data_IF_090666354251
#
_entry.id   IF_090666354251
#
_cell.length_a   1.000
_cell.length_b   1.000
_cell.length_c   1.000
_cell.angle_alpha   90.00
_cell.angle_beta   90.00
_cell.angle_gamma   90.00
#
_symmetry.space_group_name_H-M   'P 1'
#
loop_
_entity.id
_entity.type
_entity.pdbx_description
1 polymer ?
#
# COMPACT_ATOMS: atom_id res chain seq x y z
N UNK A 1 -19.32 67.11 -11.95
CA UNK A 1 -19.61 66.05 -11.05
C UNK A 1 -18.90 65.43 -10.13
N UNK A 2 -19.27 64.72 -9.17
CA UNK A 2 -18.08 63.87 -7.99
C UNK A 2 -17.56 62.78 -8.59
N UNK A 3 -16.58 62.46 -7.65
CA UNK A 3 -15.61 61.22 -8.04
C UNK A 3 -14.29 61.27 -7.33
N UNK A 4 -14.28 60.87 -5.61
CA UNK A 4 -13.40 60.72 -4.43
C UNK A 4 -12.37 60.04 -5.58
N UNK A 5 -11.11 60.14 -5.21
CA UNK A 5 -10.17 59.59 -4.98
C UNK A 5 -9.78 58.85 -4.12
N UNK A 6 -10.46 57.63 -3.08
CA UNK A 6 -10.07 56.92 -2.53
C UNK A 6 -9.26 55.52 -2.79
N UNK A 7 -8.25 55.57 -1.86
CA UNK A 7 -7.35 54.32 -1.96
C UNK A 7 -7.99 52.93 -2.03
N UNK A 8 -7.83 51.70 -2.73
CA UNK A 8 -7.52 50.69 -1.74
C UNK A 8 -6.45 49.88 -2.25
N UNK A 9 -5.60 49.65 -1.70
CA UNK A 9 -4.29 48.42 -1.69
C UNK A 9 -5.22 47.06 -1.45
N UNK A 10 -4.92 46.51 -2.22
CA UNK A 10 -5.27 45.14 -2.68
C UNK A 10 -4.01 44.37 -1.80
N UNK A 11 -4.08 43.99 -0.50
CA UNK A 11 -3.19 43.57 0.09
C UNK A 11 -3.29 41.79 -0.82
N UNK A 12 -2.48 41.22 -0.91
CA UNK A 12 -2.16 40.01 -1.66
C UNK A 12 -1.78 39.33 -0.22
N UNK A 13 -2.78 38.47 0.45
CA UNK A 13 -2.23 37.66 1.33
C UNK A 13 -2.09 36.42 0.87
N UNK A 14 -1.11 35.64 1.13
CA UNK A 14 -0.78 34.34 0.25
C UNK A 14 -2.09 33.62 0.80
N UNK A 15 -2.15 32.61 -0.11
CA UNK A 15 -3.62 31.80 -0.04
C UNK A 15 -3.13 30.31 0.71
N UNK A 16 -2.94 30.45 2.27
CA UNK A 16 -2.66 29.52 2.94
C UNK A 16 -3.62 28.10 2.38
N UNK A 17 -3.40 27.48 1.44
CA UNK A 17 -3.67 26.44 1.25
C UNK A 17 -3.52 25.13 2.23
N UNK A 18 -3.87 24.86 3.61
CA UNK A 18 -4.50 24.14 4.33
C UNK A 18 -4.84 22.58 3.49
N UNK A 19 -3.82 22.25 2.95
CA UNK A 19 -3.77 20.74 2.41
C UNK A 19 -5.17 19.93 2.97
N UNK A 20 -6.48 19.83 2.88
CA UNK A 20 -7.00 19.02 3.88
C UNK A 20 -6.31 17.50 3.76
N UNK A 21 -6.00 16.83 5.18
CA UNK A 21 -5.44 15.83 5.72
C UNK A 21 -6.28 14.54 5.14
N UNK A 22 -6.82 14.21 4.35
CA UNK A 22 -7.51 13.11 3.68
C UNK A 22 -7.30 11.93 4.71
N UNK A 23 -8.30 11.33 5.76
CA UNK A 23 -8.52 10.55 6.70
C UNK A 23 -9.14 9.54 6.38
N UNK A 24 -8.20 8.67 5.72
CA UNK A 24 -9.04 6.86 5.43
C UNK A 24 -9.37 6.19 6.84
N UNK A 25 -10.57 5.14 6.30
CA UNK A 25 -10.98 4.45 7.86
C UNK A 25 -9.65 3.26 7.98
N UNK A 26 -9.48 3.07 9.13
CA UNK A 26 -9.24 2.23 9.49
C UNK A 26 -9.75 1.11 9.11
N UNK A 27 -8.42 0.20 8.34
CA UNK A 27 -8.96 -1.24 7.57
C UNK A 27 -9.56 -1.97 8.72
N UNK A 28 -10.31 -3.11 8.44
CA UNK A 28 -10.65 -4.17 9.21
C UNK A 28 -10.27 -5.10 8.89
N UNK A 29 -9.16 -5.56 9.45
CA UNK A 29 -8.05 -6.80 9.29
C UNK A 29 -9.19 -8.25 9.48
N UNK A 30 -10.39 -7.88 9.93
CA UNK A 30 -11.13 -9.28 9.98
C UNK A 30 -11.70 -9.84 8.57
N UNK A 31 -11.56 -8.85 7.91
CA UNK A 31 -12.50 -8.98 6.34
C UNK A 31 -11.86 -9.70 5.31
N UNK A 32 -10.49 -9.53 5.49
CA UNK A 32 -9.62 -9.86 4.63
C UNK A 32 -9.94 -11.45 4.17
N UNK A 33 -10.09 -12.81 5.26
CA UNK A 33 -10.08 -13.71 4.77
C UNK A 33 -11.08 -14.22 4.42
N UNK A 34 -12.27 -13.26 4.14
CA UNK A 34 -13.60 -13.36 3.65
C UNK A 34 -13.24 -12.15 2.12
N UNK A 35 -12.18 -12.21 1.65
CA UNK A 35 -11.86 -11.57 0.37
C UNK A 35 -12.85 -10.28 0.17
N UNK A 36 -13.27 -9.52 1.39
CA UNK A 36 -14.14 -8.09 1.53
C UNK A 36 -12.97 -7.04 2.18
N UNK A 37 -12.64 -6.66 0.72
CA UNK A 37 -11.31 -5.62 0.66
C UNK A 37 -12.39 -4.23 0.45
N UNK A 38 -13.45 -3.75 1.01
CA UNK A 38 -14.26 -2.78 0.97
C UNK A 38 -13.45 -1.34 1.75
N UNK A 39 -13.09 -1.50 2.75
CA UNK A 39 -12.06 -0.71 3.46
C UNK A 39 -11.39 -0.42 3.26
N UNK A 40 -10.81 -1.03 1.95
CA UNK A 40 -9.38 -0.65 1.16
C UNK A 40 -9.59 -0.01 0.27
N UNK A 41 -10.70 0.32 -0.71
CA UNK A 41 -10.76 0.54 -1.90
C UNK A 41 -11.10 1.87 -1.92
N UNK A 42 -11.32 2.53 -0.42
CA UNK A 42 -11.42 4.50 -0.45
C UNK A 42 -10.22 4.90 -0.77
N UNK A 43 -9.51 5.60 -1.70
CA UNK A 43 -8.23 6.36 -1.66
C UNK A 43 -7.45 6.09 -3.20
N UNK A 44 -6.71 5.91 -2.58
CA UNK A 44 -5.35 5.96 -4.01
C UNK A 44 -4.71 5.03 -3.17
N UNK A 45 -3.55 3.87 -3.66
CA UNK A 45 -2.44 3.40 -2.99
C UNK A 45 -1.35 3.70 -4.00
N UNK A 46 -0.07 4.27 -3.58
CA UNK A 46 1.02 4.61 -4.39
C UNK A 46 2.13 3.70 -3.41
N UNK A 47 2.84 3.52 -4.44
CA UNK A 47 4.85 2.62 -4.39
C UNK A 47 5.10 3.87 -3.56
N UNK A 48 5.68 3.26 -2.21
CA UNK A 48 6.08 4.22 -1.40
C UNK A 48 7.96 4.03 -1.68
N UNK A 49 7.97 2.52 -1.31
CA UNK A 49 9.26 1.85 -1.29
C UNK A 49 9.23 0.47 -1.76
N UNK A 50 10.31 0.23 -2.12
CA UNK A 50 10.68 -0.91 -2.56
C UNK A 50 12.00 -2.03 -2.17
N UNK A 51 12.02 -3.19 -2.70
CA UNK A 51 13.64 -3.53 -1.78
C UNK A 51 13.99 -4.89 -3.29
N UNK A 52 14.78 -5.22 -2.84
CA UNK A 52 14.66 -6.41 -3.62
C UNK A 52 16.32 -7.25 -3.28
N UNK A 53 15.54 -8.72 -3.20
CA UNK A 53 17.40 -9.22 -2.50
C UNK A 53 17.61 -9.79 -3.81
N UNK A 54 19.32 -9.81 -3.51
CA UNK A 54 20.12 -10.14 -4.48
C UNK A 54 21.37 -11.28 -3.73
N UNK A 55 21.71 -12.89 -4.16
CA UNK A 55 22.45 -13.42 -3.27
C UNK A 55 22.02 -13.45 -1.90
N UNK A 56 20.77 -13.36 -1.42
CA UNK A 56 20.63 -14.05 0.08
C UNK A 56 20.53 -12.82 1.34
N UNK A 57 20.64 -11.78 0.39
CA UNK A 57 21.17 -10.28 1.14
C UNK A 57 20.15 -9.51 0.88
N UNK A 58 19.22 -9.28 2.05
CA UNK A 58 18.04 -7.64 1.47
C UNK A 58 19.22 -6.37 1.18
N UNK A 59 18.69 -6.17 -0.10
CA UNK A 59 19.19 -4.99 -0.59
C UNK A 59 18.64 -4.12 -0.44
N UNK A 60 18.70 -2.87 0.46
CA UNK A 60 18.45 -1.36 0.86
C UNK A 60 17.55 -1.27 0.01
N UNK A 61 16.10 -0.63 1.19
CA UNK A 61 15.10 -0.19 0.71
C UNK A 61 15.39 1.03 -0.55
N UNK A 62 15.16 0.85 -1.09
CA UNK A 62 14.92 2.51 -2.03
C UNK A 62 13.70 3.13 -2.07
N UNK A 63 13.78 4.61 -2.08
CA UNK A 63 12.71 5.38 -2.16
C UNK A 63 12.72 6.48 -3.67
N UNK A 64 13.82 5.98 -4.56
CA UNK A 64 14.05 6.59 -5.59
C UNK A 64 12.79 6.47 -6.62
N UNK A 65 12.14 7.84 -7.16
CA UNK A 65 10.96 7.63 -7.66
C UNK A 65 11.06 7.10 -9.16
N UNK A 66 12.00 7.02 -9.40
CA UNK A 66 12.50 6.35 -10.76
C UNK A 66 12.55 4.71 -10.44
N UNK A 67 12.61 4.49 -9.45
CA UNK A 67 12.08 2.48 -9.04
C UNK A 67 10.94 2.51 -8.80
N UNK A 68 9.99 3.46 -8.43
CA UNK A 68 9.07 3.37 -8.27
C UNK A 68 8.12 3.57 -8.85
N UNK A 69 7.59 2.63 -9.79
CA UNK A 69 7.13 2.55 -10.80
C UNK A 69 5.35 1.60 -10.99
N UNK A 70 5.48 0.99 -9.82
CA UNK A 70 4.42 -0.15 -9.75
C UNK A 70 2.83 0.36 -9.44
N UNK A 71 1.58 0.09 -9.38
CA UNK A 71 0.32 0.62 -9.31
C UNK A 71 -0.27 -0.42 -8.49
N UNK A 72 -0.87 -0.27 -7.19
CA UNK A 72 -2.20 -1.06 -6.72
C UNK A 72 -3.30 -0.75 -6.91
N UNK A 73 -3.82 -1.27 -7.73
CA UNK A 73 -5.34 -1.23 -7.37
C UNK A 73 -6.05 -2.00 -6.64
N UNK A 74 -6.61 -1.54 -6.00
CA UNK A 74 -7.67 -2.04 -4.76
C UNK A 74 -9.47 -1.63 -4.76
N UNK A 75 -10.05 -2.59 -5.00
CA UNK A 75 -11.18 -3.11 -5.68
C UNK A 75 -12.16 -3.43 -3.55
N UNK A 76 -13.76 -3.88 -4.04
CA UNK A 76 -13.77 -4.52 -2.77
C UNK A 76 -13.67 -6.05 -2.61
N UNK A 77 -13.42 -6.22 -3.92
CA UNK A 77 -12.91 -7.49 -3.39
C UNK A 77 -11.77 -8.27 -4.99
N UNK A 78 -10.84 -6.82 -5.14
CA UNK A 78 -10.17 -7.27 -5.74
C UNK A 78 -8.57 -6.50 -5.20
N UNK A 79 -7.18 -7.31 -4.49
CA UNK A 79 -6.44 -6.16 -4.79
C UNK A 79 -5.10 -6.89 -5.88
N UNK A 80 -4.29 -5.91 -6.35
CA UNK A 80 -3.68 -6.51 -8.10
C UNK A 80 -2.67 -4.97 -8.34
N UNK A 81 -1.36 -5.90 -8.16
CA UNK A 81 -0.25 -4.62 -8.64
C UNK A 81 -0.08 -4.73 -9.91
N UNK A 82 -0.94 -5.77 -11.15
CA UNK A 82 -0.79 -6.11 -12.40
C UNK A 82 0.21 -7.55 -12.56
N UNK A 83 0.77 -8.19 -10.99
CA UNK A 83 1.74 -9.24 -10.96
C UNK A 83 1.30 -10.49 -10.79
N UNK A 84 0.82 -10.01 -9.11
CA UNK A 84 -0.16 -10.49 -8.50
C UNK A 84 -1.43 -9.99 -7.95
N UNK A 85 -2.60 -11.01 -8.36
CA UNK A 85 -3.84 -10.36 -7.86
C UNK A 85 -4.33 -11.39 -6.62
N UNK A 86 -5.29 -10.93 -5.76
CA UNK A 86 -5.85 -11.56 -4.63
C UNK A 86 -6.99 -10.88 -4.90
N UNK A 87 -7.88 -12.25 -5.59
CA UNK A 87 -9.54 -11.92 -6.08
C UNK A 87 -10.57 -12.88 -5.00
N UNK A 88 -10.95 -11.90 -4.32
CA UNK A 88 -11.91 -12.91 -2.72
C UNK A 88 -10.73 -13.52 -2.18
N UNK A 89 -10.99 -14.88 -1.94
CA UNK A 89 -10.11 -15.66 -1.05
C UNK A 89 -9.06 -16.24 -1.81
N UNK A 90 -8.99 -15.90 -2.98
CA UNK A 90 -7.28 -16.80 -3.66
C UNK A 90 -6.80 -15.83 -4.53
N UNK A 91 -5.56 -15.96 -4.66
CA UNK A 91 -4.33 -15.63 -5.62
C UNK A 91 -5.00 -16.18 -6.92
N UNK A 92 -4.95 -14.97 -7.89
CA UNK A 92 -4.04 -15.13 -9.14
C UNK A 92 -3.25 -14.77 -9.97
N UNK A 93 -2.42 -15.54 -10.25
CA UNK A 93 -0.84 -15.46 -10.07
C UNK A 93 -0.62 -16.30 -11.53
N UNK A 94 -0.40 -15.54 -12.92
CA UNK A 94 -0.77 -15.69 -14.28
C UNK A 94 -1.70 -16.69 -14.65
N UNK A 95 -1.18 -18.05 -14.37
CA UNK A 95 -2.19 -19.03 -14.89
C UNK A 95 -2.65 -20.20 -13.85
N UNK A 96 -2.28 -19.41 -12.66
CA UNK A 96 -2.43 -20.41 -11.44
C UNK A 96 -3.65 -19.81 -10.70
N UNK A 97 -5.07 -20.34 -10.33
CA UNK A 97 -5.36 -20.13 -9.19
C UNK A 97 -5.38 -20.21 -7.76
N UNK A 98 -4.48 -19.83 -7.09
CA UNK A 98 -4.92 -21.13 -5.53
C UNK A 98 -5.50 -20.29 -4.35
N UNK A 99 -6.04 -21.00 -3.36
CA UNK A 99 -6.58 -20.78 -2.39
C UNK A 99 -5.27 -20.24 -1.75
N UNK A 100 -6.24 -18.97 -0.99
CA UNK A 100 -4.91 -18.14 -0.03
C UNK A 100 -5.47 -18.48 1.82
N UNK A 101 -4.18 -18.99 2.49
CA UNK A 101 -3.95 -18.99 3.55
C UNK A 101 -3.63 -17.49 4.45
N UNK A 102 -3.78 -17.69 5.54
CA UNK A 102 -4.19 -16.35 6.27
C UNK A 102 -3.53 -16.13 7.80
N UNK A 103 -2.63 -15.58 7.89
CA UNK A 103 -1.78 -15.67 9.09
C UNK A 103 -2.07 -14.14 10.07
N UNK A 104 -2.76 -14.22 10.77
CA UNK A 104 -3.02 -12.71 11.95
C UNK A 104 -1.93 -12.64 12.45
N UNK A 105 -1.33 -11.23 12.80
CA UNK A 105 0.19 -11.36 13.66
C UNK A 105 0.24 -9.53 14.17
N UNK A 106 0.27 -9.40 15.33
CA UNK A 106 0.38 -7.95 15.89
C UNK A 106 -0.49 -6.48 15.17
N UNK A 107 -1.47 -7.05 15.03
CA UNK A 107 -2.58 -6.33 14.28
C UNK A 107 -2.10 -5.98 12.56
N UNK A 108 -1.68 -7.03 12.15
CA UNK A 108 -1.39 -7.62 10.58
C UNK A 108 -1.79 -8.91 10.46
N UNK A 109 -2.36 -8.86 8.66
CA UNK A 109 -2.71 -10.35 8.20
C UNK A 109 -1.28 -10.73 7.09
N UNK A 110 -0.77 -11.18 6.48
CA UNK A 110 -0.55 -12.27 6.22
C UNK A 110 -1.16 -13.07 5.12
N UNK A 111 -0.91 -12.84 4.10
CA UNK A 111 -1.93 -13.79 3.19
C UNK A 111 -0.82 -14.28 2.35
N UNK A 112 -0.94 -15.56 2.53
CA UNK A 112 0.24 -16.56 1.17
C UNK A 112 -0.82 -17.71 0.72
N UNK A 113 -0.17 -18.31 -0.75
CA UNK A 113 -0.98 -19.67 -1.13
C UNK A 113 -0.84 -20.20 0.13
N UNK A 114 -1.87 -21.27 -0.29
CA UNK A 114 -2.36 -22.22 0.72
C UNK A 114 -1.06 -23.44 0.20
N UNK A 115 -0.18 -23.97 0.89
CA UNK A 115 0.72 -25.19 0.62
C UNK A 115 -0.20 -25.99 -0.22
N UNK A 116 -1.18 -26.64 -0.22
CA UNK A 116 -2.42 -27.61 -0.67
C UNK A 116 -1.90 -27.45 -2.51
N UNK A 117 -1.95 -26.23 -2.93
CA UNK A 117 -2.66 -26.17 -4.29
C UNK A 117 -1.07 -25.83 -5.09
N UNK A 118 0.00 -26.40 -4.80
CA UNK A 118 1.08 -26.89 -5.21
C UNK A 118 1.22 -25.44 -6.44
N UNK A 119 1.39 -24.74 -5.87
CA UNK A 119 2.21 -23.03 -6.19
C UNK A 119 3.43 -23.23 -6.32
N UNK A 120 4.36 -23.23 -7.90
CA UNK A 120 5.69 -23.12 -8.06
C UNK A 120 6.56 -22.17 -7.55
N UNK A 121 5.83 -21.13 -7.11
CA UNK A 121 6.15 -19.43 -6.59
C UNK A 121 5.97 -19.05 -5.31
N UNK A 122 6.80 -18.38 -4.40
CA UNK A 122 6.21 -18.30 -3.57
C UNK A 122 5.97 -16.19 -3.32
N UNK A 123 4.17 -15.73 -3.10
CA UNK A 123 4.53 -14.79 -2.89
C UNK A 123 3.46 -14.47 -1.72
N UNK A 124 3.66 -13.71 -1.33
CA UNK A 124 2.81 -12.57 0.20
C UNK A 124 1.84 -11.31 0.05
N UNK A 125 0.74 -11.70 0.33
CA UNK A 125 0.40 -9.79 0.41
C UNK A 125 0.32 -9.72 2.14
N UNK A 126 0.93 -8.78 2.70
CA UNK A 126 0.90 -7.84 3.85
C UNK A 126 0.44 -6.98 3.81
N UNK A 127 -1.06 -7.02 4.92
CA UNK A 127 -1.42 -6.26 5.26
C UNK A 127 -0.98 -5.26 6.79
N UNK A 128 -1.04 -3.88 6.44
CA UNK A 128 -1.00 -3.02 8.22
C UNK A 128 -1.89 -1.99 7.94
N UNK A 129 -3.18 -2.17 8.75
CA UNK A 129 -4.28 -1.28 9.34
C UNK A 129 -3.63 0.20 9.75
N UNK A 130 -4.12 1.74 9.59
CA UNK A 130 -3.43 2.70 10.27
C UNK A 130 -3.44 2.26 11.80
N UNK A 131 -2.31 2.37 12.21
CA UNK A 131 -2.04 2.78 13.71
C UNK A 131 -1.16 1.12 14.31
N UNK A 132 -1.29 0.42 13.46
CA UNK A 132 -0.74 -1.03 13.63
C UNK A 132 0.46 -0.75 13.75
N UNK A 133 1.69 -1.00 14.86
CA UNK A 133 3.05 -0.51 15.25
C UNK A 133 3.95 -2.09 14.70
N UNK A 134 3.61 -3.43 14.01
CA UNK A 134 4.17 -4.19 13.30
C UNK A 134 5.62 -3.76 12.55
N UNK A 135 6.96 -4.15 12.72
CA UNK A 135 7.70 -3.38 12.06
C UNK A 135 8.43 -4.03 10.37
N UNK A 136 8.19 -3.06 9.91
CA UNK A 136 9.07 -3.60 8.96
C UNK A 136 10.64 -2.62 8.77
N UNK A 137 11.71 -3.65 8.50
CA UNK A 137 12.80 -3.26 9.09
C UNK A 137 13.47 -2.58 7.84
N UNK A 138 13.11 -1.15 7.37
CA UNK A 138 13.80 -0.57 6.56
C UNK A 138 15.05 -0.11 6.86
N UNK A 139 15.93 -0.54 5.90
CA UNK A 139 17.28 -0.37 5.93
C UNK A 139 17.93 1.13 5.02
N UNK A 140 17.18 1.70 5.57
CA UNK A 140 17.60 3.35 4.88
C UNK A 140 17.23 4.62 5.29
N UNK A 141 16.85 4.67 6.45
CA UNK A 141 16.21 5.65 6.78
C UNK A 141 14.80 6.09 6.50
N UNK A 142 14.44 5.21 5.89
CA UNK A 142 12.88 5.60 5.46
C UNK A 142 11.98 4.93 6.97
N UNK A 143 10.97 5.99 7.19
CA UNK A 143 10.20 6.41 8.45
C UNK A 143 8.79 5.34 7.69
N UNK A 144 8.46 4.70 8.42
CA UNK A 144 7.18 3.55 8.21
C UNK A 144 5.80 5.06 8.45
N UNK A 145 5.12 5.61 7.82
CA UNK A 145 3.97 6.39 8.23
C UNK A 145 2.75 5.46 8.56
N UNK A 146 2.58 5.16 9.62
CA UNK A 146 1.51 4.30 10.52
C UNK A 146 0.49 5.04 10.65
N UNK A 147 0.30 6.17 10.15
CA UNK A 147 -0.93 7.37 10.32
C UNK A 147 -1.90 6.84 8.63
N UNK A 148 -0.64 6.02 8.33
CA UNK A 148 -1.97 4.85 6.80
C UNK A 148 -2.20 3.92 6.84
N UNK A 149 -3.10 3.08 6.23
CA UNK A 149 -3.48 1.77 6.16
C UNK A 149 -1.90 1.87 4.73
N UNK A 150 -1.24 0.41 4.99
CA UNK A 150 -0.39 -0.26 4.16
C UNK A 150 -0.23 -1.52 3.46
N UNK A 151 0.36 -1.63 2.54
CA UNK A 151 0.60 -3.09 2.00
C UNK A 151 1.44 -3.44 1.69
N UNK A 152 2.11 -4.23 1.79
CA UNK A 152 3.23 -5.27 1.10
C UNK A 152 3.25 -5.85 0.16
N UNK A 153 3.82 -6.15 -0.55
CA UNK A 153 3.65 -7.24 -1.92
C UNK A 153 5.24 -7.98 -2.19
N UNK A 154 5.30 -9.31 -1.68
CA UNK A 154 6.91 -9.78 -1.64
C UNK A 154 6.16 -10.83 -3.13
N UNK A 155 7.29 -10.77 -4.09
CA UNK A 155 7.08 -11.54 -5.02
C UNK A 155 8.80 -12.61 -5.00
N UNK A 156 8.83 -14.01 -4.96
CA UNK A 156 10.18 -14.52 -4.72
C UNK A 156 10.61 -14.51 -6.15
N UNK A 157 9.78 -14.31 -7.46
CA UNK A 157 10.49 -13.78 -8.53
C UNK A 157 11.47 -12.65 -8.62
N UNK A 158 12.34 -12.28 -8.72
CA UNK A 158 13.42 -11.25 -8.38
C UNK A 158 13.62 -10.30 -6.86
N UNK A 159 13.03 -11.71 -5.31
CA UNK A 159 13.11 -11.18 -4.56
C UNK A 159 12.53 -10.04 -4.31
N UNK A 160 11.45 -9.74 -4.59
CA UNK A 160 11.00 -7.88 -4.64
C UNK A 160 10.28 -8.00 -3.49
N UNK A 161 10.09 -6.73 -2.67
CA UNK A 161 8.97 -6.49 -2.02
C UNK A 161 8.58 -4.82 -2.40
N UNK A 162 7.59 -4.85 -2.90
CA UNK A 162 7.09 -3.66 -2.99
C UNK A 162 5.90 -3.48 -2.05
N UNK A 163 6.23 -1.71 -1.52
CA UNK A 163 5.36 -0.99 -0.05
C UNK A 163 4.55 0.25 -0.59
N UNK A 164 3.12 -0.26 -0.31
CA UNK A 164 2.02 0.71 -0.53
C UNK A 164 1.60 1.19 0.78
N UNK A 165 1.00 2.75 0.14
CA UNK A 165 0.24 3.57 1.67
C UNK A 165 -0.58 4.25 0.69
N UNK A 166 -1.53 4.12 1.53
CA UNK A 166 -3.48 4.62 0.90
C UNK A 166 -2.97 6.38 1.16
N UNK A 167 -3.40 7.18 -0.37
CA UNK A 167 -3.35 8.20 -0.09
C UNK A 167 -4.42 8.89 -0.55
#
# INVERSE_FOLDING_TARGET
>A
MTGDLSANAAKNSPANTTSKKTSYPKINIKDVPNGQFGGFSSGKWTEVAVTNRTHGKQIKWTRNSNKLKDKLTVTSNNIDDNHIALVNTRFSLENVRAKAKYEKGHGTMTVLPDPSENVKSSYSIKFFPKGTTAKLNFNNGFKDDKSKNRIALWTEKGNRTEYFAQN
#
